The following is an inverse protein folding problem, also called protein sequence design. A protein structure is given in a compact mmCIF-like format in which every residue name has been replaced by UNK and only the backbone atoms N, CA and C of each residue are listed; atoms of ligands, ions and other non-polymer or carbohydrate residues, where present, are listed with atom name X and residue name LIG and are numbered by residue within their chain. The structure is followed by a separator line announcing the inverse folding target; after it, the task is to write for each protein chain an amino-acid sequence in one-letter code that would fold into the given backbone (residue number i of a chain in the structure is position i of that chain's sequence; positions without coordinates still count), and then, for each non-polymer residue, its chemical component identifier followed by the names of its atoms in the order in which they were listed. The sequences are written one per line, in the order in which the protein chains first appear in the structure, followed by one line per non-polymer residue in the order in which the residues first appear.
data_IF_313976881162
#
_entry.id   IF_313976881162
#
_cell.length_a   1.000
_cell.length_b   1.000
_cell.length_c   1.000
_cell.angle_alpha   90.00
_cell.angle_beta   90.00
_cell.angle_gamma   90.00
#
_symmetry.space_group_name_H-M   'P 1'
#
loop_
_entity.id
_entity.type
_entity.pdbx_description
1 polymer ?
#
# COMPACT_ATOMS: atom_id res chain seq x y z
N UNK A 1 3.32 -25.99 -10.19
CA UNK A 1 2.98 -25.15 -8.66
C UNK A 1 3.26 -23.60 -8.65
N UNK A 2 1.63 -22.91 -8.11
CA UNK A 2 1.83 -21.81 -7.75
C UNK A 2 2.90 -21.97 -6.46
N UNK A 3 3.97 -21.34 -6.28
CA UNK A 3 4.32 -21.43 -4.74
C UNK A 3 3.77 -20.22 -3.97
N UNK A 4 3.17 -20.13 -2.82
CA UNK A 4 2.96 -18.97 -1.86
C UNK A 4 3.72 -18.62 -0.41
N UNK A 5 3.42 -18.23 -0.35
CA UNK A 5 4.06 -16.99 0.38
C UNK A 5 3.32 -16.52 1.95
N UNK A 6 3.29 -17.22 3.05
CA UNK A 6 2.67 -17.32 4.25
C UNK A 6 3.30 -16.41 5.14
N UNK A 7 2.35 -16.06 5.95
CA UNK A 7 2.53 -14.90 7.09
C UNK A 7 2.06 -15.96 8.33
N UNK A 8 2.95 -15.52 9.48
CA UNK A 8 2.58 -16.46 10.97
C UNK A 8 2.91 -14.71 11.90
N UNK A 9 2.04 -15.07 13.26
CA UNK A 9 2.12 -14.62 14.37
C UNK A 9 3.46 -14.61 14.68
N UNK A 10 4.70 -13.91 15.34
CA UNK A 10 5.46 -14.14 15.54
C UNK A 10 5.52 -14.98 17.38
N UNK A 11 4.56 -14.15 17.33
CA UNK A 11 4.38 -14.42 19.19
C UNK A 11 3.66 -15.88 19.50
N UNK A 12 2.73 -16.52 19.12
CA UNK A 12 2.42 -18.07 18.58
C UNK A 12 2.63 -19.10 17.50
N UNK A 13 3.24 -18.30 16.53
CA UNK A 13 3.03 -19.53 14.84
C UNK A 13 1.91 -19.77 14.65
N UNK A 14 1.24 -18.73 14.85
CA UNK A 14 -0.14 -19.08 14.08
C UNK A 14 -0.15 -18.80 12.56
N UNK A 15 -0.36 -19.50 11.65
CA UNK A 15 -0.43 -19.08 9.93
C UNK A 15 -1.83 -17.69 9.98
N UNK A 16 -1.18 -16.87 9.74
CA UNK A 16 -2.42 -15.24 9.74
C UNK A 16 -2.96 -15.49 8.12
N UNK A 17 -2.09 -16.35 6.91
CA UNK A 17 -2.47 -16.28 6.02
C UNK A 17 -1.29 -16.18 4.69
N UNK A 18 -1.77 -16.28 3.66
CA UNK A 18 -1.04 -17.00 2.57
C UNK A 18 -1.34 -15.86 1.53
N UNK A 19 -0.23 -15.72 0.69
CA UNK A 19 -0.43 -14.87 -1.06
C UNK A 19 0.27 -15.75 -1.82
N UNK A 20 -0.16 -15.54 -2.91
CA UNK A 20 0.55 -16.71 -4.27
C UNK A 20 2.02 -15.66 -4.57
N UNK A 21 3.32 -16.30 -4.63
CA UNK A 21 4.65 -15.78 -5.30
C UNK A 21 4.65 -15.09 -6.76
N UNK A 22 4.30 -14.33 -6.61
CA UNK A 22 4.63 -13.68 -8.28
C UNK A 22 5.69 -14.00 -8.85
N UNK A 23 5.68 -15.07 -10.36
CA UNK A 23 7.11 -15.35 -10.80
C UNK A 23 7.75 -14.26 -11.72
N UNK A 24 8.63 -14.53 -11.90
CA UNK A 24 9.66 -13.33 -12.56
C UNK A 24 9.05 -12.74 -13.73
N UNK A 25 8.51 -13.81 -14.24
CA UNK A 25 7.84 -13.20 -15.90
C UNK A 25 6.43 -12.81 -15.25
N UNK A 26 5.81 -12.92 -14.33
CA UNK A 26 4.82 -11.59 -13.96
C UNK A 26 5.07 -10.19 -13.53
N UNK A 27 6.06 -10.27 -12.95
CA UNK A 27 6.81 -9.26 -12.42
C UNK A 27 7.22 -8.33 -13.94
N UNK A 28 7.79 -8.98 -14.55
CA UNK A 28 8.41 -8.30 -15.93
C UNK A 28 7.26 -7.85 -17.01
N UNK A 29 5.73 -8.52 -17.15
CA UNK A 29 4.84 -8.47 -17.35
C UNK A 29 4.25 -6.89 -16.78
N UNK A 30 3.85 -7.26 -15.40
CA UNK A 30 3.51 -5.95 -14.55
C UNK A 30 4.36 -4.50 -14.26
N UNK A 31 5.04 -4.63 -15.11
CA UNK A 31 6.36 -3.53 -15.28
C UNK A 31 6.08 -2.91 -16.97
N UNK A 32 5.92 -4.01 -17.58
CA UNK A 32 5.89 -3.73 -18.85
C UNK A 32 3.97 -2.74 -18.96
N UNK A 33 3.15 -3.42 -18.55
CA UNK A 33 1.86 -2.46 -18.33
C UNK A 33 1.83 -1.36 -17.60
N UNK A 34 2.78 -1.38 -16.44
CA UNK A 34 2.64 -0.25 -15.74
C UNK A 34 3.96 0.98 -16.46
N UNK A 35 4.90 0.54 -17.54
CA UNK A 35 5.02 1.34 -18.11
C UNK A 35 4.11 1.77 -19.69
N UNK A 36 3.01 1.33 -19.76
CA UNK A 36 2.06 1.88 -20.70
C UNK A 36 1.41 2.44 -20.48
N UNK A 37 1.14 2.16 -19.23
CA UNK A 37 0.02 2.82 -18.39
C UNK A 37 0.39 4.36 -18.09
N UNK A 38 1.69 4.97 -17.45
CA UNK A 38 2.33 5.64 -17.40
C UNK A 38 2.17 6.87 -18.22
N UNK A 39 2.26 6.05 -19.33
CA UNK A 39 2.04 7.42 -20.65
C UNK A 39 0.67 7.93 -20.61
N UNK A 40 -0.29 7.52 -20.52
CA UNK A 40 -1.59 8.03 -19.83
C UNK A 40 -1.74 9.13 -18.55
N UNK A 41 -0.92 8.49 -17.59
CA UNK A 41 -0.85 9.23 -16.62
C UNK A 41 -0.44 10.70 -16.61
N UNK A 42 0.82 10.49 -17.56
CA UNK A 42 1.70 11.97 -17.28
C UNK A 42 1.06 12.86 -17.94
N UNK A 43 0.45 12.71 -19.13
CA UNK A 43 -1.10 13.94 -19.56
C UNK A 43 -2.13 14.18 -18.83
N UNK A 44 -2.29 13.70 -17.24
CA UNK A 44 -2.91 14.49 -16.68
C UNK A 44 -2.69 15.45 -15.72
N UNK A 45 -3.21 16.20 -15.80
CA UNK A 45 -2.40 17.50 -15.00
C UNK A 45 -1.83 16.90 -13.65
N UNK A 46 -1.24 17.57 -13.20
CA UNK A 46 -0.49 17.78 -11.75
C UNK A 46 -1.71 17.65 -10.40
N UNK A 47 -3.07 18.44 -10.92
CA UNK A 47 -3.74 19.07 -10.14
C UNK A 47 -5.01 17.44 -9.91
N UNK A 48 -5.00 16.77 -11.23
CA UNK A 48 -5.78 15.44 -11.57
C UNK A 48 -5.12 14.03 -11.39
N UNK A 49 -3.68 14.22 -11.12
CA UNK A 49 -2.78 12.77 -10.17
C UNK A 49 -3.24 13.08 -8.59
N UNK A 50 -2.77 14.69 -8.16
CA UNK A 50 -2.87 14.42 -6.79
C UNK A 50 -4.27 14.37 -6.23
N UNK A 51 -5.46 14.78 -6.68
CA UNK A 51 -6.68 14.00 -6.23
C UNK A 51 -7.04 12.95 -6.80
N UNK A 52 -6.80 12.26 -7.70
CA UNK A 52 -6.37 11.07 -7.71
C UNK A 52 -6.16 10.00 -6.99
N UNK A 53 -4.70 10.56 -6.46
CA UNK A 53 -4.22 9.92 -5.21
C UNK A 53 -4.68 9.76 -3.64
N UNK A 54 -4.77 10.86 -3.47
CA UNK A 54 -6.01 11.72 -2.37
C UNK A 54 -7.53 10.71 -2.24
N UNK A 55 -7.76 10.79 -3.10
CA UNK A 55 -9.19 9.77 -3.44
C UNK A 55 -8.80 8.33 -2.78
N UNK A 56 -7.55 8.05 -3.32
CA UNK A 56 -7.07 6.42 -2.95
C UNK A 56 -6.88 6.22 -1.48
N UNK A 57 -6.10 7.49 -1.01
CA UNK A 57 -5.54 7.14 0.35
C UNK A 57 -6.83 7.31 0.88
N UNK A 58 -8.37 8.25 0.86
CA UNK A 58 -9.32 8.44 2.04
C UNK A 58 -10.11 6.67 1.65
N UNK A 59 -9.79 6.21 0.81
CA UNK A 59 -10.67 5.04 0.80
C UNK A 59 -9.73 3.58 1.88
N UNK A 60 -8.50 3.88 2.37
CA UNK A 60 -7.90 3.27 3.13
C UNK A 60 -8.58 3.76 4.61
N UNK A 61 -9.11 4.69 4.99
CA UNK A 61 -9.84 4.96 5.83
C UNK A 61 -10.71 3.83 6.75
N UNK A 62 -11.34 3.35 5.90
CA UNK A 62 -12.02 2.14 6.34
C UNK A 62 -11.40 0.81 6.85
N UNK A 63 -9.75 1.02 6.24
CA UNK A 63 -9.38 -0.09 7.12
C UNK A 63 -8.27 -0.13 7.72
N UNK A 64 -8.36 1.04 8.62
CA UNK A 64 -7.15 1.33 9.49
C UNK A 64 -7.45 0.33 10.78
N UNK A 65 -8.51 0.24 11.02
CA UNK A 65 -8.57 -1.00 12.13
C UNK A 65 -7.97 -2.40 11.82
N UNK A 66 -8.66 -2.33 10.46
CA UNK A 66 -7.97 -4.30 10.12
C UNK A 66 -6.60 -3.77 9.99
N UNK A 67 -6.09 -3.16 9.20
CA UNK A 67 -4.71 -3.16 9.24
C UNK A 67 -3.77 -2.75 10.52
N UNK A 68 -4.27 -1.66 11.27
CA UNK A 68 -3.34 -1.63 12.63
C UNK A 68 -3.50 -3.34 13.28
N UNK A 69 -4.67 -3.82 13.21
CA UNK A 69 -4.50 -5.47 13.75
C UNK A 69 -3.65 -6.14 13.01
N UNK A 70 -4.00 -6.42 11.64
CA UNK A 70 -2.51 -7.14 10.98
C UNK A 70 -1.37 -6.64 11.09
N UNK A 71 -1.10 -5.57 11.45
CA UNK A 71 0.22 -5.52 11.12
C UNK A 71 0.76 -5.57 12.66
N UNK A 72 -0.10 -5.71 13.84
CA UNK A 72 0.42 -5.86 15.50
C UNK A 72 0.55 -7.71 15.06
N UNK A 73 -0.30 -8.42 14.57
CA UNK A 73 -0.30 -9.69 14.70
C UNK A 73 1.10 -10.07 13.30
N UNK A 74 1.51 -9.57 12.47
CA UNK A 74 1.97 -9.94 11.62
C UNK A 74 3.93 -9.27 12.29
N UNK A 75 3.62 -8.72 12.85
CA UNK A 75 5.05 -7.73 13.23
C UNK A 75 5.29 -8.30 14.95
N UNK A 76 4.45 -8.53 15.10
CA UNK A 76 4.44 -9.11 16.82
C UNK A 76 4.58 -7.78 17.53
N UNK A 77 3.94 -6.63 17.56
CA UNK A 77 4.24 -5.44 17.83
C UNK A 77 2.81 -4.91 18.58
N UNK A 78 3.16 -3.98 19.74
CA UNK A 78 2.03 -3.43 20.13
C UNK A 78 0.86 -2.56 19.77
N UNK A 79 -0.19 -2.79 19.57
CA UNK A 79 -1.27 -2.63 18.85
C UNK A 79 -1.62 -0.90 18.82
N UNK A 80 -1.13 -0.29 19.53
CA UNK A 80 -1.07 1.16 19.89
C UNK A 80 -0.30 1.69 19.10
N UNK A 81 0.86 1.01 18.59
CA UNK A 81 2.01 1.13 18.02
C UNK A 81 1.69 1.18 16.43
N UNK A 82 1.23 0.03 16.15
CA UNK A 82 0.70 -0.34 14.91
C UNK A 82 -0.74 0.32 14.67
N UNK A 83 -1.17 0.98 15.58
CA UNK A 83 -2.33 1.88 14.97
C UNK A 83 -1.69 3.67 14.66
N UNK A 84 -0.65 3.72 15.27
CA UNK A 84 -0.21 5.10 15.25
C UNK A 84 0.19 5.04 13.87
N UNK A 85 1.78 3.55 13.54
CA UNK A 85 1.83 3.60 12.34
C UNK A 85 0.63 3.09 10.81
N UNK A 86 0.07 2.90 10.87
CA UNK A 86 -1.33 2.56 10.24
C UNK A 86 -1.70 3.87 9.67
N UNK A 87 -2.20 4.28 10.71
CA UNK A 87 -2.83 5.92 10.54
C UNK A 87 -1.92 7.10 9.82
N UNK A 88 -0.57 6.60 10.61
CA UNK A 88 0.34 7.68 10.21
C UNK A 88 0.43 7.67 8.34
N UNK A 89 0.82 6.63 7.80
CA UNK A 89 0.93 5.99 6.57
C UNK A 89 -0.42 6.42 5.94
N UNK A 90 -1.31 6.06 6.26
CA UNK A 90 -2.31 6.83 5.38
C UNK A 90 -2.63 8.19 5.10
N UNK A 91 -2.11 9.26 6.52
CA UNK A 91 -2.46 10.60 6.56
C UNK A 91 -1.15 11.11 5.94
N UNK A 92 -0.40 10.75 6.30
CA UNK A 92 0.84 11.02 5.08
C UNK A 92 1.40 10.81 3.62
N UNK A 93 0.20 9.91 3.29
CA UNK A 93 0.36 9.86 1.56
C UNK A 93 -0.59 10.67 1.21
N UNK A 94 -1.68 11.55 1.84
CA UNK A 94 -2.07 12.83 1.49
C UNK A 94 -1.47 13.59 1.46
N UNK A 95 -1.15 13.66 2.32
CA UNK A 95 -0.09 14.75 2.54
C UNK A 95 1.62 15.00 1.59
N UNK A 96 1.87 13.98 1.25
CA UNK A 96 2.86 14.12 0.45
C UNK A 96 2.31 14.50 -1.31
N UNK A 97 0.94 14.09 -1.18
CA UNK A 97 0.86 14.35 -2.63
C UNK A 97 0.61 15.19 -2.54
N UNK A 98 -0.31 16.52 -1.56
CA UNK A 98 -0.50 17.82 -1.49
C UNK A 98 1.07 18.70 -1.46
N UNK A 99 2.14 18.11 -1.10
CA UNK A 99 3.32 18.63 -0.98
C UNK A 99 4.01 18.40 -2.21
N UNK A 100 3.34 17.39 -3.01
CA UNK A 100 4.15 17.21 -4.61
C UNK A 100 3.89 18.08 -5.19
N UNK A 101 2.31 18.29 -5.07
CA UNK A 101 1.93 20.12 -5.84
C UNK A 101 2.33 20.88 -6.05
N UNK A 102 2.34 21.09 -4.64
CA UNK A 102 3.01 22.51 -4.08
C UNK A 102 4.53 22.92 -4.79
N UNK A 103 5.37 21.43 -5.01
CA UNK A 103 6.70 21.83 -5.11
C UNK A 103 7.13 21.47 -6.40
N UNK A 104 5.93 21.03 -7.39
CA UNK A 104 6.53 20.73 -9.09
C UNK A 104 5.33 21.72 -9.86
N UNK A 105 4.49 22.70 -9.39
CA UNK A 105 3.77 23.47 -9.93
C UNK A 105 4.63 24.88 -10.01
#
# INVERSE_FOLDING_TARGET
MNKSIQSFDPSNGELLGEVNQTSAEEVTQTIHKAKAAQKAWRQLSMNERVRTIIKAYQQLDKYEESLSQLLAREMGKDIRRATGEATGAIYMGQHYAEDAQRALN
#
